data_IF_547376163380
#
_entry.id   IF_547376163380
#
_cell.length_a   1.000
_cell.length_b   1.000
_cell.length_c   1.000
_cell.angle_alpha   90.00
_cell.angle_beta   90.00
_cell.angle_gamma   90.00
#
_symmetry.space_group_name_H-M   'P 1'
#
loop_
_entity.id
_entity.type
_entity.pdbx_description
1 polymer ?
#
# COMPACT_ATOMS: atom_id res chain seq x y z
N UNK A 1 -9.80 22.34 7.19
CA UNK A 1 -8.54 21.81 6.68
C UNK A 1 -8.93 21.09 5.73
N UNK A 2 -7.33 20.67 4.94
CA UNK A 2 -7.66 20.63 3.53
C UNK A 2 -7.39 18.60 3.54
N UNK A 3 -7.93 17.92 2.63
CA UNK A 3 -7.74 16.45 2.57
C UNK A 3 -6.76 16.42 1.37
N UNK A 4 -5.86 15.63 1.78
CA UNK A 4 -5.00 15.52 0.73
C UNK A 4 -4.25 13.67 0.64
N UNK A 5 -4.60 13.45 -0.33
CA UNK A 5 -4.55 12.17 -1.07
C UNK A 5 -2.90 11.93 -1.30
N UNK A 6 -2.05 11.13 -0.64
CA UNK A 6 -0.86 10.63 -0.65
C UNK A 6 -0.42 9.60 -1.60
N UNK A 7 -0.60 9.85 -2.41
CA UNK A 7 -0.47 8.10 -3.76
C UNK A 7 -0.57 8.85 -5.19
N UNK A 8 0.56 7.78 -5.95
CA UNK A 8 0.27 7.75 -7.21
C UNK A 8 -0.40 6.96 -8.17
N UNK A 9 -1.36 6.57 -7.51
CA UNK A 9 -2.33 5.75 -8.11
C UNK A 9 -4.00 5.95 -8.30
N UNK A 10 -4.02 5.94 -10.10
CA UNK A 10 -5.13 6.80 -10.32
C UNK A 10 -6.58 5.78 -9.65
N UNK A 11 -6.37 4.64 -9.38
CA UNK A 11 -7.69 3.73 -8.40
C UNK A 11 -7.60 4.37 -7.46
N UNK A 12 -6.93 4.43 -6.58
CA UNK A 12 -7.38 4.77 -5.13
C UNK A 12 -7.67 6.75 -5.51
N UNK A 13 -7.28 7.50 -6.08
CA UNK A 13 -7.85 9.00 -6.55
C UNK A 13 -9.37 8.83 -7.23
N UNK A 14 -9.92 7.24 -8.34
CA UNK A 14 -11.07 7.18 -8.63
C UNK A 14 -12.01 7.01 -7.45
N UNK A 15 -11.25 5.88 -6.25
CA UNK A 15 -12.47 5.97 -4.95
C UNK A 15 -12.89 6.87 -4.52
N UNK A 16 -11.73 7.81 -3.90
CA UNK A 16 -12.32 9.05 -3.48
C UNK A 16 -13.41 10.39 -4.39
N UNK A 17 -12.80 10.18 -5.68
CA UNK A 17 -13.87 10.69 -6.67
C UNK A 17 -15.27 10.35 -6.56
N UNK A 18 -15.56 8.95 -6.40
CA UNK A 18 -16.55 8.72 -6.01
C UNK A 18 -17.48 8.80 -4.85
N UNK A 19 -16.96 9.02 -3.42
CA UNK A 19 -17.06 9.90 -2.58
C UNK A 19 -17.60 11.05 -2.39
N UNK A 20 -17.13 11.53 -3.56
CA UNK A 20 -18.06 13.16 -3.92
C UNK A 20 -16.89 14.15 -3.01
N UNK A 21 -15.64 14.06 -2.07
CA UNK A 21 -14.58 14.57 -1.70
C UNK A 21 -13.97 15.42 -2.55
N UNK A 22 -13.64 16.45 -1.85
CA UNK A 22 -12.77 17.25 -2.05
C UNK A 22 -11.21 16.92 -2.02
N UNK A 23 -10.23 16.80 -2.79
CA UNK A 23 -8.98 16.69 -2.09
C UNK A 23 -7.67 17.32 -2.98
N UNK A 24 -7.15 17.60 -2.30
CA UNK A 24 -5.89 17.36 -3.21
C UNK A 24 -4.78 16.11 -3.88
N UNK A 25 -4.21 15.45 -4.70
CA UNK A 25 -3.17 14.73 -5.04
C UNK A 25 -1.93 14.75 -4.73
N UNK A 26 -1.48 14.36 -4.12
CA UNK A 26 0.25 14.43 -4.22
C UNK A 26 1.07 13.30 -4.01
N UNK A 27 2.05 13.04 -5.13
CA UNK A 27 2.75 11.96 -5.17
C UNK A 27 3.74 12.06 -4.68
N UNK A 28 3.68 10.77 -3.08
CA UNK A 28 5.21 10.75 -2.51
C UNK A 28 6.16 10.25 -3.14
N UNK A 29 7.32 10.91 -2.79
CA UNK A 29 8.94 10.26 -3.58
C UNK A 29 9.49 9.40 -1.89
N UNK A 30 9.42 7.95 -1.74
CA UNK A 30 9.90 7.70 -0.81
C UNK A 30 10.62 6.08 -1.37
N UNK A 31 11.66 5.83 -0.78
CA UNK A 31 12.13 4.76 -1.65
C UNK A 31 11.09 3.18 -0.47
N UNK A 32 10.68 2.47 -1.87
CA UNK A 32 10.26 1.42 -1.32
C UNK A 32 10.64 -0.04 -1.06
N UNK A 33 12.13 0.53 -1.11
CA UNK A 33 12.86 -1.15 -0.85
C UNK A 33 12.73 -1.51 0.48
N UNK A 34 12.33 -2.74 0.27
CA UNK A 34 12.11 -4.12 1.95
C UNK A 34 13.56 -3.59 2.62
N UNK A 35 13.09 -3.54 4.07
CA UNK A 35 14.76 -3.51 4.68
C UNK A 35 14.48 -5.10 5.40
N UNK A 36 16.02 -5.35 5.65
CA UNK A 36 16.19 -6.92 6.04
C UNK A 36 15.45 -7.11 7.17
N UNK A 37 14.88 -8.24 7.64
CA UNK A 37 14.17 -8.72 8.67
C UNK A 37 12.79 -8.52 8.60
N UNK A 38 12.47 -7.11 7.65
CA UNK A 38 11.50 -7.16 7.67
C UNK A 38 9.96 -7.62 7.21
N UNK A 39 8.91 -8.33 7.97
CA UNK A 39 7.92 -8.77 7.19
C UNK A 39 7.04 -8.16 6.81
N UNK A 40 6.42 -8.91 5.26
CA UNK A 40 5.66 -8.09 4.65
C UNK A 40 4.40 -6.99 5.02
N UNK A 41 4.12 -7.59 6.23
CA UNK A 41 3.16 -6.87 7.56
C UNK A 41 3.53 -5.42 7.81
N UNK A 42 4.78 -5.63 7.93
CA UNK A 42 5.42 -4.58 8.92
C UNK A 42 6.16 -3.65 7.73
N UNK A 43 6.47 -4.15 6.40
CA UNK A 43 6.79 -3.07 5.18
C UNK A 43 5.58 -2.65 4.47
N UNK A 44 4.39 -2.66 4.37
CA UNK A 44 3.33 -2.11 4.01
C UNK A 44 2.76 -1.06 5.38
N UNK A 45 2.93 -1.32 6.92
CA UNK A 45 2.61 -0.27 7.85
C UNK A 45 3.74 0.65 7.37
N UNK A 46 5.09 0.72 7.48
CA UNK A 46 5.79 1.23 7.20
C UNK A 46 5.78 2.13 6.05
N UNK A 47 5.59 1.41 4.89
CA UNK A 47 5.74 2.32 3.54
C UNK A 47 4.19 3.32 3.59
N UNK A 48 3.35 2.94 4.34
CA UNK A 48 1.91 3.42 4.25
C UNK A 48 2.23 4.89 5.19
N UNK A 49 3.17 4.90 6.22
CA UNK A 49 3.55 5.62 7.17
C UNK A 49 4.77 6.89 6.38
N UNK A 50 5.51 6.34 5.21
CA UNK A 50 6.57 7.09 4.95
C UNK A 50 5.93 7.81 3.90
N UNK A 51 4.50 7.33 3.01
CA UNK A 51 4.07 8.18 2.34
C UNK A 51 3.46 9.82 2.90
N UNK A 52 2.85 9.23 3.83
CA UNK A 52 2.44 9.94 4.77
C UNK A 52 3.34 11.62 4.94
N UNK A 53 4.53 10.67 5.74
CA UNK A 53 5.46 11.64 5.82
C UNK A 53 6.09 12.49 5.20
N UNK A 54 6.55 11.80 4.21
CA UNK A 54 6.82 12.61 2.70
C UNK A 54 5.90 13.78 2.30
N UNK A 55 4.69 13.70 2.15
CA UNK A 55 3.77 14.85 1.60
C UNK A 55 3.41 15.63 3.05
N UNK A 56 3.82 15.48 4.47
CA UNK A 56 3.46 15.98 5.50
C UNK A 56 4.48 17.53 5.60
N UNK A 57 5.63 16.92 4.77
CA UNK A 57 7.00 18.19 4.68
C UNK A 57 6.81 19.09 3.65
N UNK A 58 5.69 18.95 3.22
CA UNK A 58 5.57 19.78 2.08
C UNK A 58 3.77 20.88 1.86
N UNK A 59 2.75 19.44 2.71
CA UNK A 59 1.83 19.82 2.89
C UNK A 59 0.98 20.06 4.18
N UNK A 60 0.15 20.77 4.70
CA UNK A 60 -0.76 20.96 5.84
C UNK A 60 -2.41 20.41 5.88
N UNK A 61 -2.69 20.09 6.44
CA UNK A 61 -3.85 19.01 6.13
C UNK A 61 -4.20 17.53 6.48
N UNK A 62 -5.03 17.13 6.17
CA UNK A 62 -5.63 15.90 6.78
C UNK A 62 -5.19 15.29 5.63
N UNK A 63 -4.34 13.85 5.91
CA UNK A 63 -3.58 13.13 5.06
C UNK A 63 -3.88 11.85 5.20
N UNK A 64 -4.21 11.27 4.02
CA UNK A 64 -4.41 9.72 3.77
C UNK A 64 -3.69 9.47 2.75
N UNK A 65 -2.99 8.25 3.07
CA UNK A 65 -1.90 7.68 2.75
C UNK A 65 -1.98 5.87 2.86
N UNK A 66 -1.47 4.70 1.48
CA UNK A 66 -2.02 3.50 1.58
C UNK A 66 -1.03 2.65 1.21
N UNK A 67 -0.92 1.46 1.50
CA UNK A 67 0.30 0.56 0.18
C UNK A 67 -0.52 -0.40 0.70
N UNK A 68 -0.06 -1.63 -0.62
CA UNK A 68 -0.44 -2.74 -0.58
C UNK A 68 0.70 -3.56 -0.93
N UNK A 69 0.53 -4.63 -0.05
CA UNK A 69 1.53 -5.87 -0.51
C UNK A 69 1.28 -7.52 -0.92
N UNK A 70 1.33 -7.91 -1.97
CA UNK A 70 0.76 -9.39 -2.06
C UNK A 70 1.99 -10.44 -1.90
N UNK A 71 1.73 -11.23 -0.65
CA UNK A 71 2.72 -12.79 -0.69
C UNK A 71 1.63 -13.90 -0.69
N UNK A 72 2.65 -14.68 -0.89
CA UNK A 72 2.52 -16.66 -1.22
C UNK A 72 2.52 -17.05 0.14
N UNK A 73 3.13 -16.36 1.67
CA UNK A 73 2.97 -16.88 2.37
C UNK A 73 2.18 -16.08 3.80
N UNK A 74 2.40 -16.37 4.65
CA UNK A 74 1.66 -15.93 5.78
C UNK A 74 1.45 -14.51 5.66
N UNK A 75 2.61 -13.35 5.71
CA UNK A 75 2.42 -11.89 5.25
C UNK A 75 3.29 -11.51 6.86
N UNK A 76 3.67 -12.92 8.19
CA UNK A 76 4.01 -12.31 9.26
C UNK A 76 5.42 -12.54 9.95
N UNK A 77 6.21 -13.35 8.72
CA UNK A 77 6.92 -13.72 9.27
C UNK A 77 8.05 -12.96 8.15
N UNK A 78 9.59 -12.26 9.05
CA UNK A 78 10.75 -11.66 7.94
C UNK A 78 10.61 -12.37 6.74
N UNK A 79 11.10 -13.65 6.56
CA UNK A 79 11.08 -14.00 5.19
C UNK A 79 10.26 -14.46 3.97
N UNK A 80 9.04 -14.35 4.53
CA UNK A 80 7.97 -14.21 3.88
C UNK A 80 8.07 -13.00 2.48
N UNK A 81 7.76 -14.10 1.20
CA UNK A 81 7.98 -13.43 -0.27
C UNK A 81 7.08 -12.20 -0.72
N UNK A 82 7.29 -11.23 -1.49
CA UNK A 82 6.70 -10.19 -1.68
C UNK A 82 6.17 -10.18 -3.07
N UNK A 83 5.24 -10.22 -3.63
CA UNK A 83 5.05 -10.20 -4.94
C UNK A 83 5.09 -8.89 -5.49
N UNK A 84 5.94 -8.63 -6.80
CA UNK A 84 6.54 -7.26 -7.07
C UNK A 84 5.27 -6.72 -7.94
N UNK A 85 4.94 -5.79 -8.15
CA UNK A 85 4.13 -5.36 -9.70
C UNK A 85 4.30 -5.71 -10.91
N UNK A 86 3.56 -6.17 -11.68
CA UNK A 86 4.42 -6.83 -13.35
C UNK A 86 4.79 -5.71 -13.76
N UNK A 87 6.28 -5.97 -14.13
CA UNK A 87 6.38 -4.81 -15.19
C UNK A 87 6.00 -5.09 -16.67
N UNK A 88 5.71 -6.05 -17.34
CA UNK A 88 5.84 -6.62 -18.14
C UNK A 88 4.58 -7.41 -18.53
N UNK A 89 4.11 -8.07 -19.97
CA UNK A 89 3.01 -8.91 -20.04
C UNK A 89 3.96 -10.48 -19.40
N UNK A 90 5.48 -10.58 -19.41
CA UNK A 90 5.94 -11.96 -19.54
C UNK A 90 5.66 -12.29 -18.03
N UNK A 91 6.65 -11.17 -17.17
CA UNK A 91 6.09 -10.84 -15.65
C UNK A 91 5.01 -11.31 -15.01
N UNK A 92 3.82 -10.98 -15.62
CA UNK A 92 2.24 -11.03 -15.46
C UNK A 92 2.33 -12.18 -15.88
N UNK A 93 2.73 -13.14 -16.59
CA UNK A 93 2.33 -14.43 -16.54
C UNK A 93 3.05 -15.63 -15.77
N UNK A 94 4.00 -14.75 -15.87
CA UNK A 94 4.85 -15.50 -14.47
C UNK A 94 4.33 -15.73 -13.00
N UNK A 95 3.84 -14.32 -12.64
CA UNK A 95 3.10 -14.27 -11.17
C UNK A 95 1.95 -15.23 -10.93
N UNK A 96 1.21 -15.34 -12.24
CA UNK A 96 -0.19 -15.66 -12.53
C UNK A 96 0.60 -17.10 -12.39
N UNK A 97 1.18 -17.86 -13.09
CA UNK A 97 1.31 -19.32 -12.63
C UNK A 97 2.17 -19.66 -11.54
N UNK A 98 2.79 -18.55 -10.76
CA UNK A 98 3.19 -19.14 -9.36
C UNK A 98 1.94 -19.05 -8.81
N UNK A 99 1.10 -18.16 -8.41
CA UNK A 99 -0.26 -18.47 -7.46
C UNK A 99 -1.40 -19.12 -8.48
N UNK A 100 -0.65 -19.75 -9.31
CA UNK A 100 -2.39 -20.93 -9.75
C UNK A 100 -2.00 -21.99 -8.35
N UNK A 101 -3.81 -22.34 -8.48
CA UNK A 101 -3.73 -23.23 -7.17
C UNK A 101 -3.13 -23.12 -6.20
N UNK A 102 -2.67 -21.73 -5.75
CA UNK A 102 -2.50 -21.24 -4.66
C UNK A 102 -3.27 -19.86 -3.86
N UNK A 103 -3.48 -19.93 -2.25
CA UNK A 103 -4.09 -18.80 -1.90
C UNK A 103 -2.67 -17.54 -1.79
N UNK A 104 -3.27 -15.92 -2.34
CA UNK A 104 -2.59 -15.17 -2.15
C UNK A 104 -2.99 -14.32 -1.05
N UNK A 105 -2.03 -14.07 0.07
CA UNK A 105 -1.94 -13.00 0.99
C UNK A 105 -2.26 -10.84 0.80
N UNK A 106 -3.13 -10.88 0.73
CA UNK A 106 -2.95 -9.37 0.45
C UNK A 106 -2.66 -8.28 1.89
N UNK A 107 -2.17 -7.59 1.69
CA UNK A 107 -1.98 -6.57 3.09
C UNK A 107 -1.86 -5.30 2.37
N UNK A 108 -3.00 -4.44 2.85
CA UNK A 108 -3.13 -2.88 2.89
C UNK A 108 -3.12 -2.10 3.85
N UNK A 109 -2.20 -1.78 4.42
CA UNK A 109 -2.32 -0.57 5.25
C UNK A 109 -2.67 1.12 4.49
N UNK A 110 -3.60 1.55 5.74
CA UNK A 110 -3.74 2.73 5.72
C UNK A 110 -3.46 3.55 6.91
N UNK A 111 -2.96 4.82 6.52
CA UNK A 111 -2.48 6.03 7.40
C UNK A 111 -3.40 7.26 7.12
N UNK A 112 -3.64 7.66 8.27
CA UNK A 112 -4.83 8.85 8.41
C UNK A 112 -3.50 9.95 9.45
N UNK A 113 -3.23 10.96 8.81
CA UNK A 113 -2.05 11.85 9.41
C UNK A 113 -3.00 13.05 9.54
N UNK A 114 -2.89 13.72 11.16
CA UNK A 114 -3.07 15.30 11.25
C UNK A 114 -2.19 15.82 10.99
N UNK A 115 -1.99 17.09 10.14
CA UNK A 115 -0.28 17.56 10.06
C UNK A 115 -0.43 18.65 11.67
N UNK A 116 -1.71 19.14 11.89
CA UNK A 116 -1.89 20.20 12.68
C UNK A 116 -1.06 19.51 14.56
N UNK A 117 -2.18 18.69 14.45
CA UNK A 117 -1.28 17.80 15.81
C UNK A 117 -0.61 16.95 16.29
N UNK A 118 -0.23 16.38 14.35
CA UNK A 118 0.76 14.96 14.69
C UNK A 118 0.14 14.00 14.69
N UNK A 119 -1.52 13.72 15.06
CA UNK A 119 -2.00 12.86 14.91
C UNK A 119 -2.04 11.46 13.69
N UNK A 120 -1.49 10.52 14.21
CA UNK A 120 -1.28 9.50 13.44
C UNK A 120 -1.85 8.15 13.71
N UNK A 121 -2.97 7.80 12.52
CA UNK A 121 -3.94 6.62 12.48
C UNK A 121 -3.34 5.32 11.48
N UNK A 122 -2.89 4.22 12.02
CA UNK A 122 -2.56 3.06 11.42
C UNK A 122 -3.02 2.04 11.23
N UNK A 123 -3.92 1.60 10.12
CA UNK A 123 -4.33 0.16 9.93
C UNK A 123 -3.47 -0.53 9.26
N UNK A 124 -3.93 -2.11 9.53
CA UNK A 124 -3.61 -2.82 8.31
C UNK A 124 -4.51 -4.01 7.93
N UNK A 125 -5.14 -4.09 6.91
CA UNK A 125 -6.58 -5.00 6.70
C UNK A 125 -5.32 -6.68 5.79
N UNK A 126 -6.04 -7.37 6.19
CA UNK A 126 -5.60 -8.81 5.84
C UNK A 126 -6.51 -9.50 4.85
N UNK A 127 -6.34 -9.78 3.87
CA UNK A 127 -7.37 -10.40 3.69
C UNK A 127 -6.58 -11.74 2.44
N UNK A 128 -7.29 -12.56 1.96
CA UNK A 128 -6.93 -13.64 1.14
C UNK A 128 -7.77 -14.13 -0.54
N UNK A 129 -7.13 -14.49 -0.92
CA UNK A 129 -7.62 -14.52 -2.33
C UNK A 129 -6.90 -15.93 -3.00
N UNK A 130 -7.77 -16.83 -3.20
CA UNK A 130 -7.18 -18.28 -3.48
C UNK A 130 -7.51 -18.25 -4.99
N UNK A 131 -6.88 -18.60 -5.68
CA UNK A 131 -6.89 -18.97 -7.51
C UNK A 131 -7.12 -20.42 -7.76
N UNK A 132 -8.16 -20.94 -8.41
CA UNK A 132 -8.36 -21.64 -8.92
C UNK A 132 -7.06 -22.45 -9.51
N UNK A 133 -6.48 -23.68 -10.12
CA UNK A 133 -5.66 -24.04 -10.73
C UNK A 133 -5.46 -23.73 -12.07
N UNK A 134 -4.96 -23.19 -13.12
CA UNK A 134 -5.14 -23.39 -14.00
C UNK A 134 -4.59 -24.37 -15.43
#
# INVERSE_FOLDING_TARGET
MSLILASSSPFRKAILDKLGLDFEVVAPEINEARRENESPIDLVARLSKEKAMAVAKSKTGLIIASDQVATLDSGYKPNDSVLTKPGSHENAVLQLKKSSGKTVNFLTGLVLMNTENHNTQVHVEHFKVSFKAL
#
